data_IF_109269492937
#
_entry.id   IF_109269492937
#
_cell.length_a   1.000
_cell.length_b   1.000
_cell.length_c   1.000
_cell.angle_alpha   90.00
_cell.angle_beta   90.00
_cell.angle_gamma   90.00
#
_symmetry.space_group_name_H-M   'P 1'
#
loop_
_entity.id
_entity.type
_entity.pdbx_description
1 polymer ?
#
# COMPACT_ATOMS: atom_id res chain seq x y z
N UNK A 1 -3.81 18.52 -11.53
CA UNK A 1 -5.39 19.07 -10.22
C UNK A 1 -5.28 20.44 -10.03
N UNK A 2 -6.61 20.33 -10.17
CA UNK A 2 -6.73 21.99 -9.91
C UNK A 2 -6.33 22.86 -9.04
N UNK A 3 -6.81 22.19 -7.82
CA UNK A 3 -6.68 22.46 -6.41
C UNK A 3 -6.21 21.67 -4.72
N UNK A 4 -5.45 21.92 -3.74
CA UNK A 4 -5.34 21.03 -3.10
C UNK A 4 -6.32 20.27 -2.78
N UNK A 5 -7.44 21.19 -3.18
CA UNK A 5 -9.19 20.08 -2.79
C UNK A 5 -8.95 18.59 -3.03
N UNK A 6 -8.74 18.87 -4.61
CA UNK A 6 -9.28 17.69 -5.40
C UNK A 6 -8.29 16.62 -5.05
N UNK A 7 -6.67 16.73 -4.19
CA UNK A 7 -5.96 15.83 -4.07
C UNK A 7 -6.84 15.19 -2.84
N UNK A 8 -7.18 15.89 -1.88
CA UNK A 8 -7.94 15.84 -0.47
C UNK A 8 -8.89 14.84 -0.89
N UNK A 9 -9.49 14.88 -1.79
CA UNK A 9 -10.49 14.51 -1.83
C UNK A 9 -10.38 12.82 -2.05
N UNK A 10 -9.24 12.57 -2.99
CA UNK A 10 -8.77 11.68 -3.39
C UNK A 10 -8.29 10.70 -1.94
N UNK A 11 -7.24 11.68 -1.22
CA UNK A 11 -6.60 11.42 0.01
C UNK A 11 -7.31 10.76 0.81
N UNK A 12 -8.40 11.36 1.26
CA UNK A 12 -9.76 10.70 2.00
C UNK A 12 -10.46 9.69 1.44
N UNK A 13 -10.72 9.62 0.35
CA UNK A 13 -11.47 8.51 -0.24
C UNK A 13 -10.24 7.34 -0.20
N UNK A 14 -9.33 7.09 -0.45
CA UNK A 14 -8.11 6.25 0.14
C UNK A 14 -8.18 5.73 1.42
N UNK A 15 -8.27 6.89 2.23
CA UNK A 15 -8.24 6.61 3.90
C UNK A 15 -9.23 5.25 4.10
N UNK A 16 -10.66 6.13 3.50
CA UNK A 16 -12.00 5.44 3.45
C UNK A 16 -11.84 4.03 2.83
N UNK A 17 -11.34 3.50 2.25
CA UNK A 17 -11.50 2.18 1.51
C UNK A 17 -10.28 1.73 2.35
N UNK A 18 -9.05 2.28 2.61
CA UNK A 18 -8.45 1.68 3.63
C UNK A 18 -8.44 0.76 4.99
N UNK A 19 -9.32 1.71 5.59
CA UNK A 19 -9.90 1.48 6.88
C UNK A 19 -10.97 0.20 6.74
N UNK A 20 -11.83 0.47 5.39
CA UNK A 20 -12.82 -0.49 5.48
C UNK A 20 -12.18 -2.09 5.26
N UNK A 21 -11.44 -1.81 4.25
CA UNK A 21 -10.73 -3.49 4.20
C UNK A 21 -9.66 -3.77 5.52
N UNK A 22 -9.38 -3.35 5.86
CA UNK A 22 -8.28 -2.88 7.58
C UNK A 22 -9.26 -4.24 8.29
N UNK A 23 -10.68 -3.19 8.27
CA UNK A 23 -11.78 -3.85 8.96
C UNK A 23 -12.20 -5.89 8.94
N UNK A 24 -12.23 -5.66 7.53
CA UNK A 24 -12.96 -6.62 7.20
C UNK A 24 -11.32 -8.00 6.96
N UNK A 25 -10.53 -7.75 6.42
CA UNK A 25 -9.46 -8.80 5.92
C UNK A 25 -8.24 -8.68 7.56
N UNK A 26 -8.06 -7.95 8.35
CA UNK A 26 -7.49 -7.81 9.00
C UNK A 26 -6.13 -7.32 8.61
N UNK A 27 -4.95 -7.61 9.95
CA UNK A 27 -3.71 -7.72 9.26
C UNK A 27 -2.77 -8.91 8.51
N UNK A 28 -3.64 -10.02 8.71
CA UNK A 28 -2.51 -10.75 8.38
C UNK A 28 -2.65 -11.01 6.85
N UNK A 29 -3.47 -10.50 6.26
CA UNK A 29 -3.35 -11.15 4.64
C UNK A 29 -2.31 -9.95 4.66
N UNK A 30 -1.34 -9.22 4.77
CA UNK A 30 -0.28 -8.54 4.33
C UNK A 30 0.68 -8.95 5.10
N UNK A 31 0.84 -9.13 6.87
CA UNK A 31 1.88 -9.50 7.64
C UNK A 31 2.14 -10.73 7.49
N UNK A 32 0.68 -11.90 6.62
CA UNK A 32 1.21 -13.20 7.06
C UNK A 32 1.31 -13.38 5.27
N UNK A 33 1.82 -12.78 4.71
CA UNK A 33 1.83 -13.45 3.55
C UNK A 33 3.09 -14.13 3.02
N UNK A 34 2.93 -15.25 2.41
CA UNK A 34 3.40 -16.09 1.48
C UNK A 34 5.21 -15.29 1.41
N UNK A 35 6.03 -15.71 1.63
CA UNK A 35 7.49 -15.05 1.28
C UNK A 35 8.03 -13.26 2.08
N UNK A 36 6.89 -13.26 2.90
CA UNK A 36 7.06 -11.95 3.51
C UNK A 36 5.65 -10.87 3.34
N UNK A 37 5.66 -10.14 3.75
CA UNK A 37 4.46 -8.77 3.71
C UNK A 37 5.20 -8.12 2.24
N UNK A 38 6.31 -7.65 2.15
CA UNK A 38 6.55 -7.03 0.69
C UNK A 38 6.74 -7.70 -0.37
N UNK A 39 7.02 -9.75 -0.03
CA UNK A 39 6.58 -9.89 -1.44
C UNK A 39 5.35 -10.32 -2.26
N UNK A 40 4.04 -10.36 -0.39
CA UNK A 40 3.18 -10.24 -0.86
C UNK A 40 2.30 -8.63 -1.51
N UNK A 41 3.03 -7.64 -1.09
CA UNK A 41 2.68 -6.78 -1.74
C UNK A 41 3.04 -6.67 -3.47
N UNK A 42 4.24 -6.70 -3.48
CA UNK A 42 4.66 -7.18 -5.19
C UNK A 42 3.70 -8.29 -5.75
N UNK A 43 3.48 -9.05 -5.44
CA UNK A 43 2.44 -9.64 -5.85
C UNK A 43 1.14 -8.95 -6.49
N UNK A 44 0.64 -8.48 -5.45
CA UNK A 44 -0.81 -7.48 -5.13
C UNK A 44 -0.76 -6.82 -6.40
N UNK A 45 0.51 -5.61 -6.44
CA UNK A 45 0.84 -4.90 -7.00
C UNK A 45 1.28 -5.12 -8.22
N UNK A 46 1.78 -6.36 -8.76
CA UNK A 46 1.95 -6.89 -10.19
C UNK A 46 0.51 -7.21 -10.79
N UNK A 47 -0.33 -7.60 -10.45
CA UNK A 47 -1.63 -8.38 -10.18
C UNK A 47 -2.39 -7.27 -10.75
N UNK A 48 -2.37 -5.82 -10.18
CA UNK A 48 -2.89 -4.37 -10.57
C UNK A 48 -2.61 -3.83 -11.52
N UNK A 49 -1.40 -3.85 -11.96
CA UNK A 49 -0.94 -3.36 -12.98
C UNK A 49 -1.07 -4.12 -14.59
N UNK A 50 -1.07 -5.22 -14.30
CA UNK A 50 -1.53 -6.55 -15.38
C UNK A 50 -3.01 -5.67 -15.76
N UNK A 51 -3.71 -5.84 -14.55
CA UNK A 51 -5.24 -5.35 -14.81
C UNK A 51 -4.83 -4.33 -15.62
N UNK A 52 -4.55 -3.18 -14.99
CA UNK A 52 -4.56 -2.26 -15.72
C UNK A 52 -4.19 -1.53 -17.22
N UNK A 53 -2.57 -2.55 -17.03
CA UNK A 53 -2.46 -2.25 -19.09
C UNK A 53 -3.43 -3.24 -19.71
N UNK A 54 -4.26 -4.27 -19.34
CA UNK A 54 -5.35 -4.95 -20.14
C UNK A 54 -6.29 -3.94 -20.20
N UNK A 55 -7.12 -3.63 -19.36
CA UNK A 55 -8.00 -2.67 -19.29
C UNK A 55 -7.87 -1.39 -20.49
N UNK A 56 -6.34 -0.93 -20.35
CA UNK A 56 -5.81 0.16 -20.95
C UNK A 56 -5.92 0.23 -22.42
N UNK A 57 -5.73 -1.12 -22.76
CA UNK A 57 -5.07 -1.21 -23.97
C UNK A 57 -6.14 -2.29 -24.20
N UNK A 58 -6.99 -2.85 -23.98
CA UNK A 58 -8.18 -3.55 -24.76
C UNK A 58 -9.24 -1.95 -25.18
N UNK A 59 -8.94 -0.72 -25.30
CA UNK A 59 -9.39 0.05 -26.14
C UNK A 59 -10.61 0.35 -26.61
N UNK A 60 -11.54 -0.53 -26.40
CA UNK A 60 -13.53 -0.58 -26.70
C UNK A 60 -13.69 0.10 -25.97
N UNK A 61 -14.56 -0.36 -25.29
CA UNK A 61 -15.61 0.56 -24.32
C UNK A 61 -14.94 0.28 -22.89
N UNK A 62 -14.36 1.67 -22.97
CA UNK A 62 -13.60 1.74 -21.17
C UNK A 62 -14.69 1.76 -20.32
N UNK A 63 -13.83 0.83 -18.77
CA UNK A 63 -14.58 0.50 -18.13
C UNK A 63 -14.03 0.97 -17.29
N UNK A 64 -14.27 2.80 -17.02
CA UNK A 64 -13.82 3.96 -16.47
C UNK A 64 -14.02 3.16 -14.80
N UNK A 65 -14.87 2.59 -14.32
CA UNK A 65 -14.82 2.13 -13.15
C UNK A 65 -13.76 1.52 -12.39
N UNK A 66 -13.58 0.38 -13.16
CA UNK A 66 -12.28 -0.81 -12.77
C UNK A 66 -11.24 -0.03 -13.62
N UNK A 67 -10.97 0.62 -13.90
CA UNK A 67 -9.30 1.77 -14.01
C UNK A 67 -9.29 2.13 -12.81
N UNK A 68 -10.21 3.30 -12.28
CA UNK A 68 -10.61 4.06 -11.31
C UNK A 68 -10.13 3.22 -9.93
N UNK A 69 -10.91 1.64 -9.55
CA UNK A 69 -10.66 0.69 -8.81
C UNK A 69 -9.24 0.60 -8.81
N UNK A 70 -8.40 0.13 -9.86
CA UNK A 70 -6.94 -0.61 -10.35
C UNK A 70 -6.17 0.94 -9.48
N UNK A 71 -6.14 2.00 -10.12
CA UNK A 71 -5.55 2.85 -9.49
C UNK A 71 -5.48 3.19 -7.91
N UNK A 72 -6.88 2.66 -7.38
CA UNK A 72 -7.20 3.13 -6.17
C UNK A 72 -6.58 2.05 -5.06
N UNK A 73 -6.91 0.80 -5.53
CA UNK A 73 -5.92 -0.38 -5.10
C UNK A 73 -4.60 -0.25 -5.08
N UNK A 74 -4.40 0.28 -6.07
CA UNK A 74 -2.76 0.42 -6.13
C UNK A 74 -2.06 1.34 -5.28
N UNK A 75 -2.46 2.07 -5.22
CA UNK A 75 -2.26 3.58 -4.44
C UNK A 75 -2.37 3.18 -2.72
N UNK A 76 -3.18 2.72 -2.75
CA UNK A 76 -3.13 1.90 -0.99
C UNK A 76 -2.19 1.01 -1.01
N UNK A 77 -2.06 0.07 -1.86
CA UNK A 77 -1.07 -1.12 -1.70
C UNK A 77 0.61 -0.44 -1.57
N UNK A 78 1.00 1.18 -2.15
CA UNK A 78 2.09 1.83 -1.96
C UNK A 78 1.50 2.36 -0.20
N UNK A 79 0.74 2.71 -0.21
CA UNK A 79 0.16 2.85 1.12
C UNK A 79 0.70 2.40 2.37
N UNK A 80 0.40 0.66 2.12
CA UNK A 80 0.67 -0.04 2.82
C UNK A 80 2.10 -0.74 3.20
N UNK A 81 2.84 -0.58 1.81
CA UNK A 81 4.12 -0.36 1.94
C UNK A 81 4.90 0.01 2.55
N UNK A 82 4.78 1.61 2.14
CA UNK A 82 5.62 2.36 3.45
C UNK A 82 5.06 2.23 5.18
N UNK A 83 3.85 1.80 5.27
CA UNK A 83 3.71 1.43 6.68
C UNK A 83 4.42 -0.23 7.13
N UNK A 84 4.27 -0.91 6.08
CA UNK A 84 5.51 -1.66 6.32
C UNK A 84 6.36 -1.57 6.46
N UNK A 85 6.76 -1.10 5.64
CA UNK A 85 8.47 -0.55 6.35
C UNK A 85 8.99 0.44 6.80
N UNK A 86 8.12 0.58 7.74
CA UNK A 86 8.20 1.54 8.44
C UNK A 86 7.52 1.15 9.76
N UNK A 87 7.61 -0.43 9.93
CA UNK A 87 7.24 -0.95 11.02
C UNK A 87 5.90 -0.72 11.98
N UNK A 88 4.54 0.31 11.01
CA UNK A 88 3.66 0.52 11.56
C UNK A 88 2.27 -0.63 11.17
N UNK A 89 2.79 -1.39 10.37
CA UNK A 89 1.53 -2.07 10.14
C UNK A 89 0.95 -3.45 11.17
N UNK A 90 -0.02 -3.59 11.86
CA UNK A 90 -0.21 -4.53 12.74
C UNK A 90 0.15 -5.96 12.10
N UNK A 91 0.60 -6.80 12.85
CA UNK A 91 0.89 -8.24 13.16
C UNK A 91 2.16 -8.35 12.17
N UNK A 92 3.32 -7.22 12.27
CA UNK A 92 4.66 -7.91 11.72
C UNK A 92 5.25 -8.57 12.56
N UNK A 93 6.08 -9.42 12.51
CA UNK A 93 6.81 -9.64 13.59
C UNK A 93 7.54 -8.63 14.16
N UNK A 94 7.94 -8.84 15.08
CA UNK A 94 8.65 -8.41 16.29
C UNK A 94 9.75 -7.66 15.68
N UNK A 95 9.90 -6.33 15.75
CA UNK A 95 11.17 -5.51 14.64
C UNK A 95 11.97 -6.07 15.79
N UNK A 96 11.76 -5.67 17.37
CA UNK A 96 13.15 -6.15 17.97
C UNK A 96 13.62 -7.12 17.47
N UNK A 97 12.84 -8.41 17.51
CA UNK A 97 13.62 -9.86 17.17
C UNK A 97 14.23 -9.35 15.91
N UNK A 98 13.52 -8.95 14.69
CA UNK A 98 14.20 -8.68 13.42
C UNK A 98 14.88 -7.84 13.87
N UNK A 99 15.07 -6.86 14.82
CA UNK A 99 16.63 -5.95 14.44
C UNK A 99 17.50 -5.98 15.45
N UNK A 100 17.28 -7.28 16.01
CA UNK A 100 18.08 -7.80 17.70
C UNK A 100 19.51 -7.81 16.75
N UNK A 101 19.40 -7.46 15.52
CA UNK A 101 20.12 -7.76 14.62
C UNK A 101 20.86 -6.04 13.89
N UNK A 102 19.60 -5.60 14.05
CA UNK A 102 20.37 -4.26 13.32
C UNK A 102 19.90 -3.24 14.18
N UNK A 103 18.87 -2.74 14.72
CA UNK A 103 19.27 -1.62 15.72
C UNK A 103 18.93 -0.11 14.88
N UNK A 104 18.79 0.10 14.74
CA UNK A 104 18.59 1.06 14.43
C UNK A 104 17.97 1.95 14.15
N UNK A 105 17.92 2.29 14.11
CA UNK A 105 17.31 3.20 13.29
C UNK A 105 16.77 4.17 13.57
N UNK A 106 16.61 3.86 13.22
CA UNK A 106 16.33 5.08 12.89
C UNK A 106 15.44 5.42 13.03
N UNK A 107 15.12 5.30 12.59
CA UNK A 107 14.57 6.15 13.08
C UNK A 107 14.38 6.75 13.02
N UNK A 108 14.45 6.99 12.39
CA UNK A 108 13.73 7.49 12.69
C UNK A 108 13.75 7.74 12.64
N UNK A 109 14.06 8.07 12.64
CA UNK A 109 14.41 8.48 11.99
C UNK A 109 14.33 9.35 12.19
N UNK A 110 14.59 9.31 11.91
CA UNK A 110 14.73 9.09 11.32
C UNK A 110 14.57 9.44 11.35
N UNK A 111 14.75 9.70 10.77
CA UNK A 111 14.23 10.13 10.05
C UNK A 111 13.85 10.92 9.53
N UNK A 112 13.72 10.80 9.35
CA UNK A 112 13.64 11.28 8.98
C UNK A 112 14.08 11.66 8.99
N UNK A 113 14.57 11.56 9.19
CA UNK A 113 14.87 11.76 8.13
C UNK A 113 14.83 11.67 7.51
N UNK A 114 15.31 11.25 7.50
CA UNK A 114 15.80 10.73 6.35
C UNK A 114 15.02 10.94 6.00
N UNK A 115 14.87 11.48 4.94
CA UNK A 115 14.50 11.78 4.02
C UNK A 115 13.87 11.28 3.21
N UNK A 116 14.28 11.05 3.38
CA UNK A 116 14.05 10.72 2.79
C UNK A 116 13.57 11.20 1.54
#
# INVERSE_FOLDING_TARGET
MRSSRDLQAILDQLAAIMVKKHQDYGPMNIAGAPGGPMNGLRVRMYDKLARLNNLVEKGDTPNYESIEDTFLDLANYAIIGLLVQRGQWEGLPDSNEAKKSSSTQRPTDTISERPK
#
